data_IF_904970935194
#
_entry.id   IF_904970935194
#
_cell.length_a   1.000
_cell.length_b   1.000
_cell.length_c   1.000
_cell.angle_alpha   90.00
_cell.angle_beta   90.00
_cell.angle_gamma   90.00
#
_symmetry.space_group_name_H-M   'P 1'
#
loop_
_entity.id
_entity.type
_entity.pdbx_description
1 polymer ?
#
# COMPACT_ATOMS: atom_id res chain seq x y z
N UNK A 1 -26.80 -18.12 9.42
CA UNK A 1 -26.37 -16.49 8.78
C UNK A 1 -25.68 -16.50 7.31
N UNK A 2 -25.07 -18.21 6.90
CA UNK A 2 -24.17 -17.75 5.75
C UNK A 2 -24.64 -17.71 4.52
N UNK A 3 -25.68 -17.74 3.84
CA UNK A 3 -26.14 -18.26 2.93
C UNK A 3 -26.89 -17.01 1.77
N UNK A 4 -26.72 -15.68 2.25
CA UNK A 4 -27.29 -14.50 1.84
C UNK A 4 -26.43 -13.40 0.87
N UNK A 5 -25.28 -13.87 1.19
CA UNK A 5 -24.05 -13.12 0.18
C UNK A 5 -23.59 -13.23 -1.11
N UNK A 6 -24.09 -14.44 -1.24
CA UNK A 6 -23.88 -14.87 -2.55
C UNK A 6 -24.62 -14.96 -3.72
N UNK A 7 -26.28 -14.50 -3.53
CA UNK A 7 -27.28 -14.40 -3.39
C UNK A 7 -27.18 -12.55 -4.67
N UNK A 8 -26.28 -11.81 -3.86
CA UNK A 8 -26.45 -10.64 -4.52
C UNK A 8 -25.73 -10.05 -5.37
N UNK A 9 -24.43 -10.61 -5.59
CA UNK A 9 -23.54 -10.49 -6.59
C UNK A 9 -24.04 -11.52 -8.17
N UNK A 10 -25.01 -12.73 -8.10
CA UNK A 10 -25.91 -12.99 -9.27
C UNK A 10 -26.96 -12.15 -9.71
N UNK A 11 -27.45 -10.97 -8.98
CA UNK A 11 -28.58 -10.00 -9.45
C UNK A 11 -28.23 -9.33 -10.60
N UNK A 12 -27.06 -8.80 -10.26
CA UNK A 12 -27.07 -7.52 -10.93
C UNK A 12 -26.92 -8.02 -13.09
N UNK A 13 -26.50 -9.45 -13.05
CA UNK A 13 -26.35 -9.71 -14.47
C UNK A 13 -27.54 -10.05 -15.38
N UNK A 14 -28.86 -9.48 -15.35
CA UNK A 14 -29.97 -9.67 -15.89
C UNK A 14 -30.70 -8.31 -16.48
N UNK A 15 -30.77 -7.82 -17.58
CA UNK A 15 -31.17 -6.62 -17.98
C UNK A 15 -30.91 -5.72 -18.37
N UNK A 16 -30.52 -5.37 -19.70
CA UNK A 16 -30.61 -4.73 -20.87
C UNK A 16 -29.25 -4.93 -21.12
N UNK A 17 -28.97 -4.48 -22.34
CA UNK A 17 -27.55 -4.35 -23.41
C UNK A 17 -26.33 -3.02 -22.60
N UNK A 18 -26.02 -4.20 -21.45
CA UNK A 18 -24.65 -3.58 -20.46
C UNK A 18 -23.83 -4.24 -21.18
N UNK A 19 -22.59 -3.45 -21.63
CA UNK A 19 -21.15 -3.80 -22.17
C UNK A 19 -20.65 -4.97 -20.63
N UNK A 20 -20.44 -5.62 -21.17
CA UNK A 20 -20.02 -6.92 -20.41
C UNK A 20 -18.41 -6.16 -19.63
N UNK A 21 -18.91 -6.12 -18.24
CA UNK A 21 -17.88 -5.34 -17.14
C UNK A 21 -16.79 -6.42 -17.46
N UNK A 22 -15.46 -5.70 -17.13
CA UNK A 22 -14.05 -6.45 -17.55
C UNK A 22 -13.75 -7.07 -16.16
N UNK A 23 -14.00 -8.24 -15.94
CA UNK A 23 -13.92 -8.84 -14.75
C UNK A 23 -12.68 -9.87 -14.49
N UNK A 24 -11.30 -9.10 -14.09
CA UNK A 24 -10.00 -9.49 -13.71
C UNK A 24 -10.05 -10.10 -12.63
N UNK A 25 -9.93 -11.22 -12.40
CA UNK A 25 -9.17 -11.90 -11.22
C UNK A 25 -7.68 -11.63 -10.65
N UNK A 26 -7.24 -11.65 -9.68
CA UNK A 26 -5.89 -11.83 -9.68
C UNK A 26 -5.56 -12.04 -8.51
N UNK A 27 -4.22 -12.39 -8.09
CA UNK A 27 -3.67 -12.69 -6.25
C UNK A 27 -2.07 -13.10 -6.46
N UNK A 28 -2.05 -13.36 -5.16
CA UNK A 28 -0.16 -13.04 -4.84
C UNK A 28 -0.33 -14.66 -3.50
N UNK A 29 0.29 -15.32 -3.68
CA UNK A 29 0.84 -16.35 -2.55
C UNK A 29 2.48 -16.18 -2.42
N UNK A 30 2.44 -15.23 -0.97
CA UNK A 30 3.87 -15.11 -0.66
C UNK A 30 3.98 -15.77 0.35
N UNK A 31 5.00 -16.82 0.61
CA UNK A 31 5.88 -17.06 1.50
C UNK A 31 7.37 -16.81 1.99
N UNK A 32 7.73 -16.56 3.36
CA UNK A 32 9.18 -16.38 3.63
C UNK A 32 9.16 -17.58 4.69
N UNK A 33 11.13 -17.76 4.83
CA UNK A 33 11.23 -18.06 5.83
C UNK A 33 12.06 -16.98 6.46
N UNK A 34 11.56 -16.15 7.78
CA UNK A 34 12.58 -15.30 8.83
C UNK A 34 13.23 -15.80 9.86
N UNK A 35 14.37 -15.15 9.78
CA UNK A 35 15.11 -14.91 11.57
C UNK A 35 15.14 -13.67 11.81
N UNK A 36 14.42 -13.58 12.71
CA UNK A 36 14.37 -12.56 13.37
C UNK A 36 14.69 -11.99 14.71
N UNK A 37 15.38 -10.89 15.39
CA UNK A 37 16.13 -10.92 16.45
C UNK A 37 15.23 -9.28 16.55
N UNK A 38 14.46 -9.66 18.01
CA UNK A 38 13.82 -8.44 18.82
C UNK A 38 14.98 -7.25 19.61
N UNK A 39 14.35 -6.07 20.02
CA UNK A 39 14.91 -5.10 20.56
C UNK A 39 15.46 -5.84 22.06
N UNK A 40 15.04 -7.05 22.48
CA UNK A 40 15.67 -7.49 23.78
C UNK A 40 16.90 -8.31 23.34
N UNK A 41 17.26 -8.45 22.18
CA UNK A 41 18.53 -9.67 21.84
C UNK A 41 18.15 -10.83 21.55
N UNK A 42 16.68 -11.40 21.58
CA UNK A 42 16.34 -12.28 21.47
C UNK A 42 15.72 -12.93 19.77
N UNK A 43 16.38 -14.15 19.35
CA UNK A 43 16.27 -14.02 18.22
C UNK A 43 14.77 -15.65 18.15
N UNK A 44 14.49 -15.48 17.09
CA UNK A 44 13.49 -16.16 16.44
C UNK A 44 13.45 -16.34 15.28
N UNK A 45 12.77 -17.51 14.82
CA UNK A 45 12.99 -17.83 13.13
C UNK A 45 11.33 -18.68 12.99
N UNK A 46 10.94 -18.22 11.57
CA UNK A 46 9.56 -18.82 11.75
C UNK A 46 9.34 -19.06 9.75
N UNK A 47 8.64 -20.06 9.30
CA UNK A 47 8.37 -20.11 8.04
C UNK A 47 6.74 -18.99 8.04
N UNK A 48 6.15 -18.16 7.28
CA UNK A 48 5.07 -17.35 7.29
C UNK A 48 4.20 -17.01 6.43
N UNK A 49 3.24 -16.83 6.30
CA UNK A 49 2.45 -15.81 5.14
C UNK A 49 3.41 -14.69 5.31
N UNK A 50 3.40 -13.99 4.20
CA UNK A 50 4.07 -12.91 3.61
C UNK A 50 2.83 -11.96 2.80
N UNK A 51 1.77 -11.86 3.16
CA UNK A 51 0.85 -10.62 2.54
C UNK A 51 0.17 -11.76 1.05
N UNK A 52 -0.11 -12.87 1.53
CA UNK A 52 -1.02 -14.21 0.48
C UNK A 52 -2.32 -12.98 0.28
N UNK A 53 -2.89 -12.64 -0.91
CA UNK A 53 -3.70 -12.51 -1.05
C UNK A 53 -5.10 -12.85 -2.58
N UNK A 54 -5.98 -12.41 -2.29
CA UNK A 54 -6.60 -13.02 -3.91
C UNK A 54 -7.53 -11.81 -4.00
N UNK A 55 -7.77 -11.19 -5.45
CA UNK A 55 -8.89 -10.00 -5.19
C UNK A 55 -9.73 -10.19 -6.78
N UNK A 56 -10.32 -9.33 -7.33
CA UNK A 56 -11.19 -9.12 -8.45
C UNK A 56 -11.43 -7.90 -8.46
N UNK A 57 -10.62 -7.08 -9.81
CA UNK A 57 -11.30 -5.72 -9.95
C UNK A 57 -12.31 -5.74 -11.14
N UNK A 58 -13.01 -4.95 -11.44
CA UNK A 58 -14.44 -5.11 -12.36
C UNK A 58 -14.24 -3.62 -12.73
N UNK A 59 -14.20 -3.65 -13.95
CA UNK A 59 -13.81 -1.98 -14.96
C UNK A 59 -14.92 -1.96 -15.54
N UNK A 60 -15.73 -0.77 -15.72
CA UNK A 60 -16.26 -0.58 -17.23
C UNK A 60 -17.64 -0.99 -17.22
N UNK A 61 -18.46 -1.00 -15.72
CA UNK A 61 -19.37 -0.71 -15.70
C UNK A 61 -20.45 0.48 -16.56
N UNK A 62 -20.60 0.32 -17.34
CA UNK A 62 -21.04 1.50 -18.26
C UNK A 62 -21.86 1.14 -19.01
N UNK A 63 -22.87 1.93 -20.03
CA UNK A 63 -23.65 1.48 -21.04
C UNK A 63 -23.13 2.23 -22.31
N UNK A 64 -22.76 2.26 -23.29
CA UNK A 64 -22.31 2.55 -24.99
C UNK A 64 -22.72 4.06 -24.95
N UNK A 65 -21.98 5.14 -25.16
CA UNK A 65 -21.93 6.21 -24.54
C UNK A 65 -22.36 7.12 -23.98
N UNK A 66 -22.37 6.71 -22.81
CA UNK A 66 -21.78 7.46 -21.57
C UNK A 66 -20.60 7.77 -21.31
N UNK A 67 -19.94 9.02 -20.64
CA UNK A 67 -18.97 9.56 -20.29
C UNK A 67 -19.10 9.30 -19.02
N UNK A 68 -20.25 8.66 -17.91
CA UNK A 68 -19.85 8.09 -16.98
C UNK A 68 -20.21 6.43 -16.54
N UNK A 69 -18.91 5.76 -15.89
CA UNK A 69 -18.56 4.20 -15.85
C UNK A 69 -18.50 4.12 -14.47
N UNK A 70 -18.95 2.47 -14.14
CA UNK A 70 -19.13 1.94 -13.06
C UNK A 70 -17.56 1.36 -12.72
N UNK A 71 -17.15 1.15 -11.55
CA UNK A 71 -15.82 0.68 -11.47
C UNK A 71 -16.24 -0.29 -9.86
N UNK A 72 -15.41 -1.39 -9.57
CA UNK A 72 -15.54 -2.02 -8.24
C UNK A 72 -14.08 -3.07 -7.81
N UNK A 73 -13.58 -2.96 -6.73
CA UNK A 73 -12.39 -3.31 -6.15
C UNK A 73 -12.94 -4.44 -5.22
N UNK A 74 -12.80 -5.95 -4.97
CA UNK A 74 -12.57 -6.28 -4.08
C UNK A 74 -10.99 -7.17 -3.51
N UNK A 75 -10.64 -7.40 -2.87
CA UNK A 75 -9.43 -7.78 -2.30
C UNK A 75 -9.74 -8.65 -0.72
N UNK A 76 -9.12 -9.64 -0.74
CA UNK A 76 -9.52 -10.45 0.72
C UNK A 76 -7.58 -10.89 0.90
N UNK A 77 -7.23 -10.60 2.22
CA UNK A 77 -5.74 -11.21 2.47
C UNK A 77 -6.26 -12.71 2.81
N UNK A 78 -5.39 -13.65 2.62
CA UNK A 78 -5.50 -15.47 3.06
C UNK A 78 -4.63 -15.57 3.73
N UNK A 79 -4.81 -15.73 5.02
CA UNK A 79 -3.73 -16.45 5.92
C UNK A 79 -3.71 -17.98 5.73
N UNK A 80 -2.14 -17.72 5.00
CA UNK A 80 -1.83 -19.39 4.50
C UNK A 80 -1.07 -20.07 5.39
N UNK A 81 -0.54 -19.10 6.96
CA UNK A 81 -0.04 -19.89 7.52
C UNK A 81 -0.13 -20.59 9.07
N UNK A 82 -1.75 -20.39 9.39
CA UNK A 82 -2.65 -20.27 10.54
C UNK A 82 -1.51 -19.36 12.04
N UNK A 83 -1.56 -18.25 11.15
CA UNK A 83 -0.82 -16.80 12.28
C UNK A 83 -1.82 -16.33 12.75
N UNK A 84 -2.91 -16.21 12.07
CA UNK A 84 -4.39 -15.45 12.34
C UNK A 84 -5.35 -15.81 12.80
N UNK A 85 -6.35 -15.48 13.62
CA UNK A 85 -7.11 -15.83 14.36
C UNK A 85 -8.57 -15.89 13.08
N UNK A 86 -8.43 -15.48 11.79
CA UNK A 86 -9.56 -15.91 10.33
C UNK A 86 -8.50 -16.53 9.58
N UNK A 87 -9.16 -17.05 8.41
CA UNK A 87 -8.73 -17.44 7.28
C UNK A 87 -8.35 -16.73 6.54
N UNK A 88 -9.51 -15.33 6.55
CA UNK A 88 -9.69 -14.28 5.40
C UNK A 88 -9.69 -12.90 6.38
N UNK A 89 -9.07 -11.88 5.86
CA UNK A 89 -8.74 -10.54 6.08
C UNK A 89 -9.25 -9.57 5.60
N UNK A 90 -9.97 -8.82 5.33
CA UNK A 90 -10.41 -7.41 4.41
C UNK A 90 -9.63 -6.57 4.54
N UNK A 91 -9.39 -6.73 2.83
CA UNK A 91 -7.76 -5.55 2.47
C UNK A 91 -8.90 -4.18 1.86
N UNK A 92 -9.43 -4.70 0.78
CA UNK A 92 -10.21 -3.78 -0.34
C UNK A 92 -11.57 -4.33 -0.69
N UNK A 93 -12.46 -2.85 -0.61
CA UNK A 93 -13.98 -3.39 -0.73
C UNK A 93 -14.31 -2.35 -0.97
N UNK A 94 -14.66 -1.35 -2.28
CA UNK A 94 -14.63 -0.33 -2.79
C UNK A 94 -15.78 -0.59 -3.74
N UNK A 95 -16.58 0.46 -4.27
CA UNK A 95 -17.63 0.37 -5.58
C UNK A 95 -17.00 2.44 -6.17
N UNK A 96 -17.11 2.78 -7.10
CA UNK A 96 -16.80 3.81 -7.86
C UNK A 96 -17.82 4.26 -8.61
N UNK A 97 -17.38 5.56 -9.49
CA UNK A 97 -17.91 6.10 -10.53
C UNK A 97 -16.25 7.21 -11.03
N UNK A 98 -16.13 6.76 -12.56
CA UNK A 98 -15.07 7.57 -13.24
C UNK A 98 -15.77 8.11 -13.91
N UNK A 99 -15.30 9.73 -14.31
CA UNK A 99 -16.09 10.49 -15.57
C UNK A 99 -15.15 11.25 -15.97
N UNK A 100 -14.97 10.94 -17.40
CA UNK A 100 -13.46 11.74 -18.07
C UNK A 100 -13.72 13.20 -18.06
N UNK A 101 -12.19 13.93 -17.45
CA UNK A 101 -11.98 15.05 -17.53
C UNK A 101 -12.57 15.49 -15.83
N UNK A 102 -12.89 14.94 -15.37
CA UNK A 102 -13.37 15.23 -13.73
C UNK A 102 -13.19 14.16 -12.85
N UNK A 103 -12.71 12.95 -13.05
CA UNK A 103 -11.91 12.27 -12.01
C UNK A 103 -12.92 10.70 -11.60
N UNK A 104 -12.37 10.78 -10.93
CA UNK A 104 -13.08 9.11 -9.94
C UNK A 104 -13.38 9.65 -8.50
N UNK A 105 -14.53 8.98 -7.74
CA UNK A 105 -14.73 9.27 -7.33
C UNK A 105 -15.76 7.62 -6.62
N UNK A 106 -15.08 7.28 -5.61
CA UNK A 106 -15.16 5.45 -4.39
C UNK A 106 -15.34 5.91 -3.27
N UNK A 107 -16.52 4.92 -2.98
CA UNK A 107 -17.16 4.91 -1.02
C UNK A 107 -16.54 3.06 -0.46
N UNK A 108 -16.05 3.11 0.29
CA UNK A 108 -16.00 1.49 0.66
C UNK A 108 -14.68 1.52 1.77
N UNK A 109 -13.82 -0.14 1.62
CA UNK A 109 -12.41 0.10 2.03
C UNK A 109 -11.45 0.18 1.52
N UNK A 110 -10.47 1.34 0.92
CA UNK A 110 -9.52 1.07 0.08
C UNK A 110 -8.32 2.21 1.25
N UNK A 111 -7.35 1.84 0.00
CA UNK A 111 -6.27 2.39 0.53
C UNK A 111 -6.09 3.25 0.33
N UNK A 112 -4.47 4.32 1.62
CA UNK A 112 -4.57 5.14 1.59
C UNK A 112 -3.77 6.08 0.41
N UNK A 113 -4.28 7.11 0.10
CA UNK A 113 -3.01 7.91 -1.12
C UNK A 113 -1.55 8.20 -0.11
N UNK A 114 -1.74 9.24 0.92
CA UNK A 114 -0.84 9.23 1.87
C UNK A 114 0.53 8.14 1.54
N UNK A 115 -0.15 7.03 1.85
CA UNK A 115 0.71 5.90 2.21
C UNK A 115 1.46 5.48 0.48
N UNK A 116 0.30 5.32 -0.26
CA UNK A 116 0.41 5.11 -1.49
C UNK A 116 1.39 5.89 -2.74
N UNK A 117 1.03 7.20 -2.18
CA UNK A 117 2.04 7.63 -3.24
C UNK A 117 3.28 8.57 -2.48
N UNK A 118 3.42 8.44 -1.28
CA UNK A 118 4.39 9.34 -0.47
C UNK A 118 5.42 7.78 -0.20
N UNK A 119 5.25 6.47 0.74
CA UNK A 119 5.62 5.54 1.15
C UNK A 119 6.04 4.66 0.12
N UNK A 120 5.36 4.56 -1.14
CA UNK A 120 5.16 3.61 -2.24
C UNK A 120 6.71 4.27 -2.80
N UNK A 121 6.95 5.16 -2.90
CA UNK A 121 8.32 5.66 -3.39
C UNK A 121 9.47 5.08 -3.10
N UNK A 122 9.62 4.53 -1.71
CA UNK A 122 10.63 3.44 -1.25
C UNK A 122 10.67 2.06 -1.32
N UNK A 123 8.85 1.33 -1.31
CA UNK A 123 8.50 0.32 -1.17
C UNK A 123 9.06 -0.90 -2.37
N UNK A 124 10.61 -0.87 -2.29
CA UNK A 124 11.59 -1.88 -2.98
C UNK A 124 11.15 -3.06 -2.84
N UNK A 125 11.38 -3.49 -1.45
CA UNK A 125 11.36 -4.25 -0.89
C UNK A 125 9.95 -5.30 0.23
N UNK A 126 10.24 -6.81 0.06
CA UNK A 126 9.45 -7.67 -0.23
C UNK A 126 8.81 -7.40 1.63
N UNK A 127 10.05 -7.82 2.46
CA UNK A 127 9.46 -7.96 4.01
C UNK A 127 10.14 -6.52 4.93
N UNK A 128 11.37 -6.32 4.59
CA UNK A 128 11.92 -5.21 5.20
C UNK A 128 11.72 -4.14 4.49
N UNK A 129 11.87 -2.86 5.11
CA UNK A 129 11.58 -1.16 4.62
C UNK A 129 10.40 -0.48 4.87
N UNK A 130 9.85 0.23 4.47
CA UNK A 130 8.77 1.25 4.65
C UNK A 130 9.00 1.53 5.85
N UNK A 131 10.28 1.95 6.55
CA UNK A 131 10.59 1.76 8.02
C UNK A 131 10.00 3.79 8.48
N UNK A 132 10.36 4.68 7.88
CA UNK A 132 10.54 5.50 7.93
C UNK A 132 8.65 6.15 8.15
N UNK A 133 7.67 5.69 7.70
CA UNK A 133 6.53 5.95 7.89
C UNK A 133 5.97 5.47 9.46
N UNK A 134 5.04 6.70 10.10
CA UNK A 134 4.69 7.47 12.00
C UNK A 134 3.61 6.94 11.60
N UNK A 135 3.33 5.30 11.29
CA UNK A 135 1.92 4.18 11.32
C UNK A 135 0.80 4.50 10.64
N UNK A 136 1.23 5.54 9.93
CA UNK A 136 -0.05 6.12 9.04
C UNK A 136 -0.78 4.95 8.45
N UNK A 137 -1.87 4.57 8.68
CA UNK A 137 -2.85 3.66 8.26
C UNK A 137 -2.42 2.97 6.48
N UNK A 138 -2.54 2.11 5.99
CA UNK A 138 -2.16 1.83 4.63
C UNK A 138 -3.78 1.77 4.44
N UNK A 139 -4.60 1.46 5.00
CA UNK A 139 -6.18 0.68 4.31
C UNK A 139 -6.87 1.55 5.48
N UNK A 140 -8.26 2.00 5.18
CA UNK A 140 -9.73 2.53 6.09
C UNK A 140 -10.84 2.11 5.07
N UNK A 141 -11.80 1.49 6.31
CA UNK A 141 -12.98 1.74 6.32
C UNK A 141 -13.42 2.38 6.40
N UNK A 142 -15.05 2.76 5.39
CA UNK A 142 -15.77 3.87 5.48
C UNK A 142 -15.51 4.95 5.23
N UNK A 143 -14.72 4.81 4.32
CA UNK A 143 -14.19 6.23 3.16
C UNK A 143 -14.92 6.81 2.17
N UNK A 144 -14.67 7.64 1.63
CA UNK A 144 -14.82 8.25 0.43
C UNK A 144 -13.67 8.90 -0.18
N UNK A 145 -13.23 8.20 -1.35
CA UNK A 145 -11.76 9.01 -2.29
C UNK A 145 -12.22 9.58 -3.24
N UNK A 146 -11.51 10.54 -3.63
CA UNK A 146 -11.64 11.25 -5.19
C UNK A 146 -10.23 11.31 -5.36
N UNK A 147 -9.88 10.95 -6.88
CA UNK A 147 -8.80 10.79 -7.79
C UNK A 147 -9.07 11.63 -8.88
N UNK A 148 -8.26 12.41 -9.58
CA UNK A 148 -8.15 12.88 -10.64
C UNK A 148 -6.83 12.78 -11.78
N UNK A 149 -6.76 12.46 -12.86
CA UNK A 149 -5.30 12.81 -13.50
C UNK A 149 -5.43 13.89 -14.60
N UNK A 150 -4.69 15.08 -14.45
CA UNK A 150 -4.89 16.06 -14.86
C UNK A 150 -3.49 15.92 -15.76
N UNK A 151 -3.10 15.39 -16.19
CA UNK A 151 -2.08 14.94 -17.17
C UNK A 151 -0.89 14.95 -16.14
N UNK A 152 0.07 16.13 -16.34
CA UNK A 152 1.57 15.92 -15.66
C UNK A 152 0.81 15.71 -14.13
N UNK A 153 0.31 15.93 -13.78
CA UNK A 153 -0.36 16.65 -12.33
C UNK A 153 -1.53 15.44 -11.94
N UNK A 154 -1.59 14.84 -10.63
CA UNK A 154 -2.48 13.89 -10.24
C UNK A 154 -3.07 14.03 -8.90
N UNK A 155 -4.06 14.37 -8.46
CA UNK A 155 -4.54 15.02 -7.17
C UNK A 155 -5.44 13.41 -6.76
N UNK A 156 -5.32 12.89 -5.60
CA UNK A 156 -5.86 11.80 -4.53
C UNK A 156 -6.09 12.40 -3.61
N UNK A 157 -7.39 12.43 -2.97
CA UNK A 157 -7.89 12.54 -1.71
C UNK A 157 -8.57 11.42 -1.15
N UNK A 158 -8.58 11.19 0.23
CA UNK A 158 -9.69 10.18 1.06
C UNK A 158 -10.01 11.63 2.55
N UNK A 159 -11.18 10.73 2.68
CA UNK A 159 -12.13 11.20 3.57
C UNK A 159 -12.53 9.69 4.41
N UNK A 160 -12.13 9.60 5.93
CA UNK A 160 -13.31 8.84 6.68
C UNK A 160 -14.10 9.48 7.27
N UNK A 161 -15.43 8.43 7.50
CA UNK A 161 -16.21 8.75 8.40
C UNK A 161 -16.82 7.43 8.74
N UNK A 162 -16.14 7.74 9.99
CA UNK A 162 -16.43 6.04 11.11
C UNK A 162 -17.98 7.03 12.00
N UNK A 163 -18.79 8.01 11.93
CA UNK A 163 -19.87 8.56 12.44
C UNK A 163 -19.92 8.06 14.28
N UNK A 164 -18.54 8.15 14.92
CA UNK A 164 -18.47 7.88 16.33
C UNK A 164 -19.79 9.10 16.74
N UNK A 165 -20.30 8.88 17.47
CA UNK A 165 -21.71 9.86 18.03
C UNK A 165 -20.90 11.02 19.03
N UNK A 166 -19.74 10.99 19.15
CA UNK A 166 -18.88 12.42 19.84
C UNK A 166 -18.31 13.00 19.24
N UNK A 167 -18.33 12.67 17.89
CA UNK A 167 -17.65 13.75 16.69
C UNK A 167 -18.23 14.04 15.83
N UNK A 168 -18.14 15.33 15.69
CA UNK A 168 -19.11 16.52 15.08
C UNK A 168 -18.86 16.76 13.78
N UNK A 169 -17.28 16.55 13.37
CA UNK A 169 -16.50 16.98 12.41
C UNK A 169 -17.14 16.32 11.31
N UNK A 170 -17.07 16.48 9.67
CA UNK A 170 -18.02 16.21 8.75
C UNK A 170 -16.51 14.69 8.11
N UNK A 171 -15.58 14.86 8.62
CA UNK A 171 -14.35 13.60 8.34
C UNK A 171 -13.72 13.65 9.66
N UNK A 172 -13.69 12.12 10.22
CA UNK A 172 -12.58 12.06 11.38
C UNK A 172 -11.56 11.81 11.15
N UNK A 173 -10.64 11.39 9.52
CA UNK A 173 -9.64 11.67 8.82
C UNK A 173 -9.66 12.10 7.59
N UNK A 174 -8.66 12.76 7.36
CA UNK A 174 -8.88 13.45 6.12
C UNK A 174 -7.23 13.69 5.65
N UNK A 175 -7.11 13.25 4.02
CA UNK A 175 -5.66 13.19 3.32
C UNK A 175 -5.75 13.85 1.82
N UNK A 176 -5.17 14.46 1.29
CA UNK A 176 -4.81 14.75 0.17
C UNK A 176 -3.09 14.25 0.11
N UNK A 177 -3.04 13.71 -1.09
CA UNK A 177 -1.71 13.97 -2.15
C UNK A 177 -1.98 14.47 -3.31
N UNK A 178 -0.67 15.66 -3.94
CA UNK A 178 -0.53 16.00 -5.50
C UNK A 178 0.72 15.29 -5.75
N UNK A 179 0.89 14.23 -6.75
CA UNK A 179 1.73 13.72 -7.25
C UNK A 179 1.79 14.45 -8.70
N UNK A 180 3.20 14.15 -9.25
CA UNK A 180 3.64 14.90 -10.87
C UNK A 180 4.97 13.68 -11.60
N UNK A 181 4.51 13.58 -12.71
CA UNK A 181 5.21 12.99 -13.60
C UNK A 181 6.22 13.86 -14.57
N UNK A 182 7.21 13.85 -13.67
CA UNK A 182 8.12 14.81 -14.97
C UNK A 182 9.80 14.71 -14.69
N UNK A 183 10.68 14.23 -16.21
CA UNK A 183 11.59 14.12 -16.05
C UNK A 183 12.16 12.41 -16.09
N UNK A 184 11.22 11.66 -15.95
CA UNK A 184 11.06 10.25 -15.51
C UNK A 184 11.28 10.04 -14.10
N UNK A 185 10.77 11.28 -13.72
CA UNK A 185 10.69 10.99 -11.79
C UNK A 185 9.50 11.12 -11.58
N UNK A 186 8.66 10.11 -10.72
CA UNK A 186 7.72 10.70 -10.07
C UNK A 186 7.69 11.39 -8.57
N UNK A 187 7.10 12.30 -8.83
CA UNK A 187 7.26 13.09 -7.11
C UNK A 187 5.84 13.09 -6.52
N UNK A 188 5.96 13.36 -5.79
CA UNK A 188 4.57 13.45 -4.37
C UNK A 188 4.68 14.38 -3.15
N UNK A 189 3.58 15.21 -2.97
CA UNK A 189 3.80 15.96 -1.48
C UNK A 189 2.71 15.59 -1.11
N UNK A 190 1.85 15.52 0.21
CA UNK A 190 1.16 15.26 0.93
C UNK A 190 0.79 15.58 2.27
N UNK A 191 -0.70 15.62 2.31
CA UNK A 191 -1.06 15.79 3.80
C UNK A 191 -1.76 15.42 4.14
N UNK A 192 -2.10 14.91 5.77
CA UNK A 192 -3.15 13.69 6.40
C UNK A 192 -3.18 14.68 7.91
N UNK A 193 -4.50 14.58 8.38
CA UNK A 193 -5.20 14.91 9.66
C UNK A 193 -6.10 13.54 9.87
N UNK A 194 -5.64 13.34 11.12
CA UNK A 194 -6.63 12.77 11.91
C UNK A 194 -7.09 13.61 12.95
N UNK A 195 -8.24 14.07 13.03
CA UNK A 195 -8.98 15.01 13.51
C UNK A 195 -9.50 14.45 15.39
N UNK A 196 -9.36 13.48 15.31
CA UNK A 196 -9.93 12.63 16.20
C UNK A 196 -9.23 12.88 17.72
N UNK A 197 -7.75 12.39 17.05
CA UNK A 197 -6.02 12.21 17.80
C UNK A 197 -5.59 13.53 17.94
N UNK A 198 -6.32 14.71 17.38
CA UNK A 198 -5.09 16.32 16.82
C UNK A 198 -3.53 15.79 16.32
N UNK A 199 -3.84 15.04 15.20
CA UNK A 199 -2.63 14.30 14.95
C UNK A 199 -2.49 14.91 12.95
N UNK A 200 -1.80 15.49 12.84
CA UNK A 200 -1.15 15.75 11.36
C UNK A 200 0.17 15.13 10.98
N UNK A 201 -0.10 14.84 9.69
CA UNK A 201 0.90 14.42 8.85
C UNK A 201 1.43 15.18 7.64
N UNK A 202 2.87 15.41 7.13
CA UNK A 202 3.30 15.94 5.98
C UNK A 202 4.05 14.92 5.47
N UNK A 203 4.42 14.81 4.10
CA UNK A 203 5.07 13.71 3.58
C UNK A 203 5.62 14.49 2.22
N UNK A 204 6.68 13.62 1.33
CA UNK A 204 7.57 14.21 0.41
C UNK A 204 8.06 12.91 -0.02
N UNK A 205 7.39 12.72 -1.20
CA UNK A 205 8.69 11.54 -2.04
C UNK A 205 8.96 11.53 -3.36
N UNK A 206 9.89 10.82 -3.61
CA UNK A 206 10.27 10.96 -5.08
C UNK A 206 10.78 9.60 -5.39
N UNK A 207 10.83 9.36 -6.79
CA UNK A 207 11.35 7.52 -7.51
C UNK A 207 11.39 8.32 -8.70
N UNK A 208 12.60 7.66 -9.47
CA UNK A 208 13.69 7.93 -10.93
C UNK A 208 13.93 6.30 -11.00
N UNK A 209 13.75 6.31 -12.50
CA UNK A 209 14.45 5.25 -13.19
C UNK A 209 15.40 5.79 -14.08
N UNK A 210 17.14 5.55 -14.13
CA UNK A 210 18.06 5.84 -14.83
C UNK A 210 18.86 4.54 -15.41
N UNK A 211 18.41 4.18 -16.23
CA UNK A 211 18.78 3.14 -17.05
C UNK A 211 18.47 1.69 -16.18
N UNK A 212 19.47 0.63 -15.76
CA UNK A 212 19.26 -0.18 -15.02
C UNK A 212 19.14 0.20 -13.13
N UNK A 213 19.41 1.58 -12.79
CA UNK A 213 19.16 2.37 -11.55
C UNK A 213 17.77 2.42 -11.19
N UNK A 214 17.35 2.54 -10.13
CA UNK A 214 16.08 2.84 -9.58
C UNK A 214 16.39 3.48 -8.72
N UNK A 215 16.23 4.62 -7.67
CA UNK A 215 15.87 5.48 -6.92
C UNK A 215 15.03 5.83 -6.51
N UNK A 216 14.80 5.74 -4.91
CA UNK A 216 13.50 5.94 -4.33
C UNK A 216 13.84 7.06 -3.05
N UNK A 217 13.27 7.95 -2.62
CA UNK A 217 13.41 9.00 -1.47
C UNK A 217 11.73 9.04 -0.97
N UNK A 218 11.70 9.25 0.92
CA UNK A 218 10.15 9.39 1.21
C UNK A 218 10.75 10.24 2.40
N UNK A 219 10.19 11.43 2.92
CA UNK A 219 10.02 12.15 4.06
C UNK A 219 9.19 12.15 4.53
N UNK A 220 8.67 12.25 5.62
CA UNK A 220 6.97 12.29 6.60
C UNK A 220 8.23 12.85 7.81
N UNK A 221 7.11 13.87 8.49
CA UNK A 221 6.88 14.34 9.49
C UNK A 221 5.44 14.08 10.33
N UNK A 222 5.21 13.62 11.62
CA UNK A 222 4.60 13.16 12.45
C UNK A 222 4.35 14.69 13.30
N UNK A 223 3.57 15.17 13.22
CA UNK A 223 2.80 16.24 14.24
C UNK A 223 2.36 16.19 14.97
N UNK A 224 2.12 16.20 16.19
CA UNK A 224 1.19 15.69 17.73
C UNK A 224 2.10 16.33 18.72
N UNK A 225 1.67 15.66 19.98
CA UNK A 225 2.46 16.55 20.88
C UNK A 225 3.61 16.26 20.88
N UNK A 226 4.41 15.63 20.50
CA UNK A 226 5.74 15.57 20.20
C UNK A 226 6.16 15.60 18.60
N UNK A 227 7.02 16.28 18.07
CA UNK A 227 6.73 15.98 16.39
C UNK A 227 7.99 15.35 16.44
N UNK A 228 7.69 14.38 15.35
CA UNK A 228 8.58 13.30 14.86
C UNK A 228 9.10 13.18 13.14
N UNK A 229 9.93 12.73 12.74
CA UNK A 229 10.46 12.75 11.03
C UNK A 229 11.01 11.25 11.09
N UNK A 230 10.84 11.40 9.65
CA UNK A 230 10.82 9.81 9.12
C UNK A 230 12.12 10.02 7.63
N UNK A 231 12.81 9.88 7.56
CA UNK A 231 13.48 9.53 5.80
C UNK A 231 13.70 8.41 5.94
N UNK A 232 13.65 8.01 4.41
CA UNK A 232 14.20 6.60 3.70
C UNK A 232 14.70 7.10 2.47
N UNK A 233 15.29 5.98 2.31
CA UNK A 233 15.93 6.16 0.76
C UNK A 233 16.57 4.97 0.24
N UNK A 234 16.41 4.44 -0.89
CA UNK A 234 16.19 3.18 -1.89
C UNK A 234 17.00 3.17 -3.01
N UNK A 235 18.03 2.27 -3.14
CA UNK A 235 18.63 2.20 -4.44
C UNK A 235 18.38 0.84 -4.98
N UNK A 236 18.24 0.72 -6.11
CA UNK A 236 18.22 -0.88 -7.10
C UNK A 236 19.22 -0.71 -8.22
N UNK A 237 19.23 -1.53 -8.18
CA UNK A 237 19.89 -1.89 -10.01
C UNK A 237 19.87 -3.57 -10.02
N UNK A 238 19.03 -3.34 -11.39
CA UNK A 238 18.60 -4.75 -12.24
C UNK A 238 19.87 -5.07 -13.16
N UNK A 239 20.51 -6.23 -12.57
CA UNK A 239 21.36 -6.90 -13.29
C UNK A 239 20.26 -8.02 -14.27
N UNK A 240 20.98 -8.64 -15.56
CA UNK A 240 20.31 -9.36 -15.95
C UNK A 240 20.07 -11.36 -15.94
N UNK A 241 20.51 -11.21 -14.46
CA UNK A 241 20.12 -12.51 -13.40
C UNK A 241 19.45 -12.24 -12.55
N UNK A 242 19.93 -11.62 -11.78
CA UNK A 242 18.63 -10.70 -10.46
C UNK A 242 18.94 -9.05 -10.00
N UNK A 243 17.78 -8.30 -9.55
CA UNK A 243 17.84 -7.20 -8.80
C UNK A 243 18.45 -6.97 -7.97
N UNK A 244 18.74 -6.00 -7.38
CA UNK A 244 19.64 -5.76 -5.76
C UNK A 244 19.49 -4.80 -5.40
N UNK A 245 18.47 -4.22 -4.13
CA UNK A 245 18.48 -3.06 -3.23
C UNK A 245 19.15 -2.88 -2.41
N UNK A 246 19.24 -1.84 -1.62
CA UNK A 246 19.94 -1.24 -0.64
C UNK A 246 18.96 0.18 -0.40
N UNK A 247 18.37 -0.03 0.62
CA UNK A 247 17.91 1.11 1.73
C UNK A 247 18.51 1.55 3.13
N UNK A 248 17.99 2.94 3.52
CA UNK A 248 18.31 3.50 4.39
C UNK A 248 17.14 3.95 5.21
N UNK A 249 17.17 4.25 6.64
CA UNK A 249 15.50 4.71 7.01
C UNK A 249 16.19 5.66 8.38
N UNK A 250 15.75 6.58 8.50
CA UNK A 250 16.18 6.77 9.89
C UNK A 250 14.64 7.31 10.06
N UNK A 251 14.37 7.09 11.51
CA UNK A 251 12.77 7.20 12.15
C UNK A 251 13.27 8.06 13.64
N UNK A 252 12.95 9.25 13.78
CA UNK A 252 13.27 9.94 14.67
C UNK A 252 12.60 9.57 16.17
N UNK A 253 13.67 8.91 16.88
CA UNK A 253 13.35 8.48 18.55
C UNK A 253 12.95 6.95 18.61
N UNK A 254 12.95 6.41 17.08
CA UNK A 254 12.97 4.83 17.02
C UNK A 254 14.55 3.95 16.96
N UNK A 255 14.85 4.76 15.56
CA UNK A 255 16.39 4.12 15.45
C UNK A 255 16.50 4.60 13.68
N UNK A 256 18.01 3.85 13.27
CA UNK A 256 18.51 4.13 11.92
C UNK A 256 18.44 2.44 11.18
N UNK A 257 18.13 2.27 10.36
CA UNK A 257 17.76 1.01 9.69
C UNK A 257 18.65 1.00 8.34
N UNK A 258 19.22 -0.12 7.85
CA UNK A 258 19.88 -0.28 7.10
C UNK A 258 19.55 -1.78 6.42
N UNK A 259 18.90 -1.67 4.99
CA UNK A 259 18.22 -3.01 4.32
C UNK A 259 18.82 -3.41 2.99
N UNK A 260 19.50 -4.06 3.17
CA UNK A 260 19.57 -4.92 1.55
C UNK A 260 18.82 -6.64 0.89
N UNK A 261 18.77 -6.13 -0.06
CA UNK A 261 17.78 -7.08 -0.63
C UNK A 261 18.39 -7.59 -2.11
N UNK A 262 17.85 -8.93 -2.62
CA UNK A 262 18.33 -9.30 -3.72
C UNK A 262 17.18 -10.04 -4.31
N UNK A 263 16.44 -9.90 -5.43
CA UNK A 263 15.56 -10.72 -5.90
C UNK A 263 15.50 -11.21 -7.76
N UNK A 264 14.62 -12.16 -7.88
CA UNK A 264 14.60 -12.65 -9.17
C UNK A 264 13.38 -12.95 -9.78
N UNK A 265 12.74 -12.76 -11.11
CA UNK A 265 11.93 -13.34 -11.37
C UNK A 265 12.00 -14.31 -12.11
N UNK A 266 10.86 -15.59 -12.41
CA UNK A 266 11.63 -16.76 -12.78
C UNK A 266 10.24 -16.96 -13.56
N UNK A 267 10.10 -16.59 -15.00
CA UNK A 267 8.86 -16.38 -15.68
C UNK A 267 7.78 -15.28 -15.34
N UNK A 268 6.82 -15.01 -15.67
CA UNK A 268 5.95 -14.67 -15.32
C UNK A 268 5.16 -14.03 -14.23
N UNK A 269 5.20 -15.25 -13.65
CA UNK A 269 4.11 -15.28 -12.52
C UNK A 269 5.67 -15.45 -10.99
N UNK A 270 6.35 -16.15 -10.88
CA UNK A 270 7.31 -16.72 -9.68
C UNK A 270 8.76 -15.30 -9.25
N UNK A 271 8.30 -15.04 -8.39
CA UNK A 271 9.85 -14.63 -7.69
C UNK A 271 10.31 -15.48 -6.93
N UNK A 272 11.74 -15.44 -6.73
CA UNK A 272 12.51 -15.37 -5.45
C UNK A 272 12.74 -14.16 -4.92
N UNK A 273 13.29 -14.14 -3.44
CA UNK A 273 13.51 -12.59 -2.88
C UNK A 273 14.73 -13.58 -1.68
N UNK A 274 15.55 -12.54 -0.96
CA UNK A 274 16.40 -13.05 0.12
C UNK A 274 16.87 -11.04 0.23
N UNK A 275 16.56 -10.92 1.52
CA UNK A 275 16.63 -9.41 2.13
C UNK A 275 17.23 -9.44 3.64
N UNK A 276 17.76 -9.26 4.34
CA UNK A 276 18.39 -8.72 4.89
C UNK A 276 18.30 -6.99 5.44
N UNK A 277 18.26 -6.78 7.06
CA UNK A 277 18.00 -5.97 7.37
C UNK A 277 19.24 -5.63 9.18
N UNK A 278 19.89 -4.34 9.27
CA UNK A 278 19.99 -4.21 10.49
C UNK A 278 19.64 -2.88 10.71
N UNK A 279 19.19 -2.92 12.49
CA UNK A 279 18.70 -1.54 13.00
C UNK A 279 19.80 -1.44 14.16
N UNK A 280 19.76 0.07 14.24
CA UNK A 280 20.77 0.51 15.25
C UNK A 280 19.48 1.36 16.10
N UNK A 281 18.91 0.54 17.11
CA UNK A 281 17.92 1.30 17.65
C UNK A 281 18.28 2.41 18.75
N UNK A 282 17.49 3.83 18.35
CA UNK A 282 17.61 4.50 20.46
C UNK A 282 17.56 3.61 21.09
N UNK A 283 16.55 2.96 21.47
CA UNK A 283 16.32 2.05 22.70
C UNK A 283 16.60 0.34 22.21
N UNK A 284 16.83 -0.10 23.74
CA UNK A 284 16.85 -1.71 23.44
C UNK A 284 18.32 -1.88 22.81
N UNK A 285 18.55 -2.94 22.37
CA UNK A 285 19.39 -4.03 21.62
C UNK A 285 19.76 -3.63 20.31
N UNK A 286 20.22 -3.28 19.24
CA UNK A 286 20.30 -3.51 17.67
C UNK A 286 19.91 -4.44 17.26
N UNK A 287 19.35 -4.60 16.59
CA UNK A 287 18.78 -6.10 15.59
C UNK A 287 19.52 -6.35 14.26
N UNK A 288 19.95 -7.24 14.29
CA UNK A 288 19.96 -8.20 12.49
C UNK A 288 18.87 -9.33 12.33
N UNK A 289 17.94 -8.99 11.55
CA UNK A 289 17.18 -9.45 10.71
C UNK A 289 17.29 -9.95 9.22
N UNK A 290 17.11 -11.41 9.07
CA UNK A 290 16.70 -11.62 7.50
C UNK A 290 15.77 -12.74 7.11
N UNK A 291 15.39 -12.60 5.99
CA UNK A 291 14.53 -13.55 5.06
C UNK A 291 14.53 -13.94 3.53
N UNK A 292 14.07 -15.16 3.59
CA UNK A 292 14.07 -15.61 2.19
C UNK A 292 12.68 -16.35 2.11
N UNK A 293 12.26 -15.51 0.88
CA UNK A 293 11.02 -16.33 0.09
C UNK A 293 10.88 -16.50 -1.31
N UNK A 294 9.34 -16.35 -1.23
CA UNK A 294 8.78 -16.72 -2.84
C UNK A 294 7.58 -16.32 -2.93
N UNK A 295 7.06 -15.80 -4.12
CA UNK A 295 5.98 -14.84 -4.24
C UNK A 295 5.70 -15.37 -5.68
N UNK A 296 4.47 -15.35 -5.60
CA UNK A 296 3.59 -16.45 -6.91
C UNK A 296 2.67 -15.04 -7.29
N UNK A 297 2.19 -14.84 -8.10
CA UNK A 297 1.46 -13.84 -8.77
C UNK A 297 0.46 -14.05 -9.99
N UNK A 298 -0.41 -13.75 -10.10
CA UNK A 298 -1.23 -14.26 -10.94
C UNK A 298 -2.34 -13.52 -11.25
#
# INVERSE_FOLDING_TARGET
MKTKIVALLGALLFGSSVFAAEITPYGTFNYKYSHDENSSGKAYSKLEDNGSKIGIDVDDIGVEGQTIIGFAKLEVGVDTDDSGSNTFDSRLAYVGLSANGVGDISVGRQSHPFTDNIGGKTAVFNVYGSKADWNYASRSSNSIAYSNDLGIVQVDSLGIVDGSSSNTNAFDEFEVTVSANMFDSDISVGYADDVNNDISYWGAGASTSIGPITLGSSYTIYDAATDKSGLELVAGYSLSIADVDVGYADKEGTGVYYTAGVSKGIGEHLSLYAEGEMADLDTGTDTTSYSIGTKFTF
#
